data_IF_461325693767
#
_entry.id   IF_461325693767
#
_cell.length_a   1.000
_cell.length_b   1.000
_cell.length_c   1.000
_cell.angle_alpha   90.00
_cell.angle_beta   90.00
_cell.angle_gamma   90.00
#
_symmetry.space_group_name_H-M   'P 1'
#
loop_
_entity.id
_entity.type
_entity.pdbx_description
1 polymer ?
#
# COMPACT_ATOMS: atom_id res chain seq x y z
N UNK A 1 -57.48 -28.41 -66.29
CA UNK A 1 -56.20 -29.12 -66.02
C UNK A 1 -55.27 -27.49 -65.58
N UNK A 2 -55.35 -27.17 -64.19
CA UNK A 2 -55.22 -26.24 -63.42
C UNK A 2 -53.20 -26.79 -62.90
N UNK A 3 -52.47 -26.13 -63.42
CA UNK A 3 -50.75 -26.13 -62.74
C UNK A 3 -50.96 -25.13 -61.99
N UNK A 4 -50.46 -25.80 -60.68
CA UNK A 4 -49.93 -25.10 -59.54
C UNK A 4 -48.47 -25.01 -59.52
N UNK A 5 -48.56 -23.88 -59.49
CA UNK A 5 -46.66 -23.42 -58.94
C UNK A 5 -46.82 -22.43 -57.96
N UNK A 6 -45.70 -23.58 -57.56
CA UNK A 6 -45.51 -23.50 -55.94
C UNK A 6 -44.11 -22.82 -55.90
N UNK A 7 -43.96 -21.25 -55.22
CA UNK A 7 -42.95 -20.47 -55.37
C UNK A 7 -42.28 -21.04 -53.73
N UNK A 8 -41.38 -21.53 -53.95
CA UNK A 8 -40.30 -21.26 -52.56
C UNK A 8 -40.10 -20.36 -52.11
N UNK A 9 -40.49 -19.70 -51.34
CA UNK A 9 -39.55 -18.72 -50.76
C UNK A 9 -38.74 -19.28 -49.58
N UNK A 10 -37.47 -18.97 -49.98
CA UNK A 10 -36.54 -18.96 -49.06
C UNK A 10 -35.64 -17.96 -48.21
N UNK A 11 -36.47 -17.75 -46.98
CA UNK A 11 -35.99 -16.89 -45.63
C UNK A 11 -34.59 -17.10 -45.53
N UNK A 12 -33.56 -16.21 -46.37
CA UNK A 12 -32.31 -16.49 -45.77
C UNK A 12 -32.18 -15.60 -44.04
N UNK A 13 -32.20 -16.58 -43.43
CA UNK A 13 -32.09 -15.52 -41.50
C UNK A 13 -30.61 -15.43 -42.02
N UNK A 14 -30.22 -14.10 -42.02
CA UNK A 14 -29.31 -13.17 -41.40
C UNK A 14 -28.89 -13.20 -40.31
N UNK A 15 -27.88 -14.18 -39.42
CA UNK A 15 -27.58 -13.81 -38.23
C UNK A 15 -26.38 -12.89 -38.42
N UNK A 16 -26.70 -11.52 -38.16
CA UNK A 16 -26.12 -10.43 -38.15
C UNK A 16 -25.34 -10.92 -36.58
N UNK A 17 -24.09 -11.13 -36.64
CA UNK A 17 -23.04 -11.31 -35.39
C UNK A 17 -22.67 -9.67 -35.34
N UNK A 18 -23.27 -9.25 -34.25
CA UNK A 18 -22.56 -8.08 -33.56
C UNK A 18 -21.77 -8.61 -33.13
N UNK A 19 -20.36 -8.44 -33.86
CA UNK A 19 -18.90 -8.48 -33.28
C UNK A 19 -19.06 -6.80 -32.46
N UNK A 20 -19.15 -6.92 -31.09
CA UNK A 20 -19.32 -5.98 -30.52
C UNK A 20 -17.22 -5.62 -30.59
N UNK A 21 -17.48 -4.54 -31.55
CA UNK A 21 -15.76 -3.58 -31.20
C UNK A 21 -15.07 -3.78 -29.86
N UNK A 22 -14.26 -4.84 -29.78
CA UNK A 22 -13.59 -5.21 -28.68
C UNK A 22 -12.91 -4.18 -27.99
N UNK A 23 -13.16 -3.23 -27.14
CA UNK A 23 -12.55 -2.46 -25.89
C UNK A 23 -11.23 -2.39 -26.25
N UNK A 24 -10.24 -1.71 -27.10
CA UNK A 24 -9.05 -1.53 -26.46
C UNK A 24 -8.25 -1.38 -25.15
N UNK A 25 -9.07 -0.18 -24.64
CA UNK A 25 -9.19 0.37 -23.40
C UNK A 25 -10.49 -0.11 -22.35
N UNK A 26 -9.85 -0.18 -21.05
CA UNK A 26 -10.85 -0.31 -20.06
C UNK A 26 -10.88 0.95 -19.21
N UNK A 27 -11.77 2.25 -18.98
CA UNK A 27 -11.90 3.25 -17.73
C UNK A 27 -12.39 2.43 -16.33
N UNK A 28 -11.37 2.49 -15.32
CA UNK A 28 -12.05 2.22 -13.87
C UNK A 28 -13.39 3.18 -13.74
N UNK A 29 -13.74 4.20 -14.17
CA UNK A 29 -14.47 4.78 -14.06
C UNK A 29 -16.20 4.26 -14.97
N UNK A 30 -15.93 3.27 -15.87
CA UNK A 30 -17.21 3.07 -16.25
C UNK A 30 -17.98 1.65 -15.35
N UNK A 31 -16.55 1.69 -14.27
CA UNK A 31 -17.10 0.23 -13.50
C UNK A 31 -17.99 1.46 -12.28
N UNK A 32 -17.73 2.74 -11.90
CA UNK A 32 -18.34 3.41 -10.83
C UNK A 32 -16.99 3.28 -10.27
N UNK A 33 -15.88 3.69 -10.30
CA UNK A 33 -14.90 4.06 -9.12
C UNK A 33 -14.63 5.81 -9.97
N UNK A 34 -15.27 6.51 -8.93
CA UNK A 34 -15.06 8.08 -8.90
C UNK A 34 -13.93 8.81 -8.74
N UNK A 35 -13.01 9.36 -9.00
CA UNK A 35 -11.97 10.13 -8.13
C UNK A 35 -12.76 11.03 -7.37
N UNK A 36 -11.73 11.43 -5.97
CA UNK A 36 -12.04 12.18 -4.87
C UNK A 36 -12.95 12.08 -4.07
N UNK A 37 -13.90 10.88 -3.89
CA UNK A 37 -15.14 10.71 -3.97
C UNK A 37 -14.84 10.32 -1.74
N UNK A 38 -13.63 9.93 -2.25
CA UNK A 38 -13.21 9.14 -0.72
C UNK A 38 -13.93 7.94 -0.32
N UNK A 39 -14.50 7.15 -0.94
CA UNK A 39 -15.03 6.57 -1.16
C UNK A 39 -14.33 4.70 -1.63
N UNK A 40 -14.84 3.68 -1.19
CA UNK A 40 -13.79 2.14 -1.27
C UNK A 40 -14.40 1.84 -2.43
N UNK A 41 -12.70 2.31 -3.28
CA UNK A 41 -13.33 1.88 -5.07
C UNK A 41 -12.51 0.43 -5.14
N UNK A 42 -12.40 -0.62 -4.11
CA UNK A 42 -11.33 -1.65 -4.33
C UNK A 42 -12.49 -2.41 -5.54
N UNK A 43 -13.76 -2.99 -5.18
CA UNK A 43 -14.09 -3.64 -6.24
C UNK A 43 -14.41 -3.27 -7.61
N UNK A 44 -14.92 -2.05 -7.38
CA UNK A 44 -15.15 -0.97 -9.11
C UNK A 44 -13.96 -1.64 -9.69
N UNK A 45 -12.71 -1.16 -9.01
CA UNK A 45 -10.97 -1.19 -9.89
C UNK A 45 -10.84 -2.46 -10.49
N UNK A 46 -11.51 -3.93 -9.21
CA UNK A 46 -11.04 -5.14 -9.20
C UNK A 46 -12.01 -5.44 -10.65
N UNK A 47 -13.37 -5.22 -10.84
CA UNK A 47 -13.66 -5.56 -11.77
C UNK A 47 -13.45 -4.83 -12.58
N UNK A 48 -12.81 -3.82 -13.09
CA UNK A 48 -12.21 -3.30 -14.34
C UNK A 48 -10.96 -4.18 -14.78
N UNK A 49 -10.21 -4.44 -13.31
CA UNK A 49 -8.86 -5.21 -14.33
C UNK A 49 -9.81 -6.77 -14.80
N UNK A 50 -10.96 -7.71 -13.89
CA UNK A 50 -11.46 -8.40 -14.11
C UNK A 50 -11.95 -8.55 -15.60
N UNK A 51 -12.34 -7.64 -15.83
CA UNK A 51 -12.55 -7.10 -17.21
C UNK A 51 -11.83 -6.79 -18.20
N UNK A 52 -10.52 -6.47 -18.10
CA UNK A 52 -9.27 -6.25 -19.19
C UNK A 52 -8.91 -7.90 -19.67
N UNK A 53 -9.10 -8.89 -17.89
CA UNK A 53 -8.78 -10.16 -18.36
C UNK A 53 -9.92 -10.89 -18.80
N UNK A 54 -11.25 -10.92 -19.04
CA UNK A 54 -11.87 -11.33 -19.77
C UNK A 54 -11.72 -11.06 -21.02
N UNK A 55 -12.03 -9.83 -21.42
CA UNK A 55 -12.24 -9.22 -22.88
C UNK A 55 -10.26 -9.12 -23.77
N UNK A 56 -9.42 -9.34 -23.38
CA UNK A 56 -7.99 -9.14 -23.66
C UNK A 56 -7.43 -8.02 -24.04
N UNK A 57 -8.43 -6.69 -23.48
CA UNK A 57 -8.08 -5.47 -23.44
C UNK A 57 -7.10 -4.81 -23.10
N UNK A 58 -6.01 -3.96 -23.87
CA UNK A 58 -4.69 -3.77 -23.68
C UNK A 58 -4.52 -2.68 -23.01
N UNK A 59 -5.17 -1.90 -22.60
CA UNK A 59 -5.25 -1.03 -21.66
C UNK A 59 -6.21 -0.83 -20.14
N UNK A 60 -5.83 -0.49 -19.36
CA UNK A 60 -6.92 -0.36 -18.07
C UNK A 60 -6.52 1.26 -17.76
N UNK A 61 -7.21 1.94 -17.64
CA UNK A 61 -7.06 3.88 -17.51
C UNK A 61 -7.93 4.01 -16.44
N UNK A 62 -6.94 4.63 -15.70
CA UNK A 62 -6.64 5.18 -14.18
C UNK A 62 -7.40 6.76 -14.50
N UNK A 63 -8.55 7.84 -14.51
CA UNK A 63 -8.42 9.14 -14.97
C UNK A 63 -7.43 9.60 -13.29
N UNK A 64 -7.10 10.78 -13.87
CA UNK A 64 -6.56 11.59 -12.54
C UNK A 64 -7.29 11.50 -11.63
N UNK A 65 -6.61 11.34 -10.37
CA UNK A 65 -7.52 11.85 -9.15
C UNK A 65 -7.28 10.33 -7.89
N UNK A 66 -7.62 10.99 -7.25
CA UNK A 66 -7.37 9.74 -5.60
C UNK A 66 -8.03 9.47 -5.70
N UNK A 67 -8.42 7.84 -5.60
CA UNK A 67 -9.31 6.73 -5.32
C UNK A 67 -8.77 5.89 -4.05
N UNK A 68 -9.84 5.96 -3.11
CA UNK A 68 -9.46 5.14 -1.88
C UNK A 68 -9.94 4.21 -1.97
N UNK A 69 -9.21 2.04 -1.25
CA UNK A 69 -9.04 1.50 -1.51
C UNK A 69 -8.70 0.68 -0.19
N UNK A 70 -9.91 0.24 0.30
CA UNK A 70 -10.01 -0.11 1.49
C UNK A 70 -10.27 -1.70 1.76
N UNK A 71 -9.76 -2.20 2.99
CA UNK A 71 -9.61 -3.79 3.17
C UNK A 71 -10.73 -4.91 3.35
N UNK A 72 -12.19 -3.84 2.63
CA UNK A 72 -13.16 -4.68 2.51
C UNK A 72 -13.77 -4.45 1.37
N UNK A 73 -13.74 -5.53 1.03
CA UNK A 73 -14.02 -6.18 -0.62
C UNK A 73 -12.70 -6.46 -1.31
N UNK A 74 -11.86 -6.22 -0.70
CA UNK A 74 -9.81 -6.82 -1.05
C UNK A 74 -10.28 -8.40 -1.03
N UNK A 75 -9.29 -8.75 -2.11
CA UNK A 75 -8.65 -10.17 -2.25
C UNK A 75 -7.97 -10.48 -1.06
N UNK A 76 -8.23 -11.71 -0.49
CA UNK A 76 -7.44 -12.34 0.86
C UNK A 76 -7.09 -13.46 0.16
N UNK A 77 -5.69 -13.55 0.11
CA UNK A 77 -4.62 -14.76 -0.51
C UNK A 77 -3.92 -14.98 0.51
N UNK A 78 -3.34 -15.93 0.44
CA UNK A 78 -1.82 -17.26 1.23
C UNK A 78 -0.86 -16.24 0.06
N UNK A 79 0.10 -15.81 0.92
CA UNK A 79 1.48 -15.60 0.37
C UNK A 79 1.87 -15.79 1.22
N UNK A 80 3.55 -16.51 0.61
CA UNK A 80 4.94 -16.63 1.00
C UNK A 80 5.48 -15.61 0.54
N UNK A 81 5.92 -14.53 1.52
CA UNK A 81 6.81 -13.09 1.08
C UNK A 81 7.96 -13.19 1.66
N UNK A 82 8.85 -13.31 0.83
CA UNK A 82 10.26 -13.56 1.61
C UNK A 82 10.80 -12.41 2.61
N UNK A 83 11.35 -12.35 3.12
CA UNK A 83 12.26 -11.24 4.07
C UNK A 83 11.21 -10.81 4.07
N UNK A 84 9.69 -11.12 5.07
CA UNK A 84 9.37 -10.21 5.82
C UNK A 84 9.03 -10.04 7.23
N UNK A 85 8.83 -11.29 7.67
CA UNK A 85 8.71 -11.65 9.03
C UNK A 85 8.69 -13.62 8.63
N UNK A 86 9.02 -13.49 10.29
CA UNK A 86 9.13 -15.24 10.59
C UNK A 86 7.45 -15.60 11.05
N UNK A 87 7.48 -17.16 10.90
CA UNK A 87 6.24 -17.60 11.14
C UNK A 87 5.83 -17.38 12.21
N UNK A 88 7.12 -17.42 13.35
CA UNK A 88 6.34 -17.23 14.73
C UNK A 88 6.23 -15.75 15.05
N UNK A 89 6.69 -14.66 14.19
CA UNK A 89 6.18 -13.73 14.47
C UNK A 89 4.62 -12.99 13.57
N UNK A 90 4.49 -13.82 12.07
CA UNK A 90 3.23 -13.74 11.95
C UNK A 90 3.03 -15.17 11.03
N UNK A 91 2.06 -15.53 12.35
CA UNK A 91 1.36 -16.87 11.84
C UNK A 91 0.43 -16.74 10.32
N UNK A 92 0.04 -15.93 10.60
CA UNK A 92 -0.75 -16.25 9.40
C UNK A 92 -0.06 -15.34 7.94
N UNK A 93 -0.28 -16.58 6.84
CA UNK A 93 -0.09 -16.32 5.50
C UNK A 93 -1.01 -15.35 4.56
N UNK A 94 -1.90 -15.38 5.25
CA UNK A 94 -3.24 -15.07 4.33
C UNK A 94 -2.59 -12.93 3.98
N UNK A 95 -2.41 -12.62 3.33
CA UNK A 95 -2.43 -11.46 2.98
C UNK A 95 -3.99 -10.66 2.58
N UNK A 96 -4.20 -9.36 2.98
CA UNK A 96 -5.32 -8.25 2.11
C UNK A 96 -4.60 -7.96 0.90
N UNK A 97 -5.00 -7.96 -0.08
CA UNK A 97 -4.29 -7.43 -1.15
C UNK A 97 -5.19 -6.92 -2.05
N UNK A 98 -5.11 -5.37 -2.45
CA UNK A 98 -5.98 -4.20 -2.74
C UNK A 98 -6.66 -4.51 -3.97
N UNK A 99 -5.98 -4.38 -4.62
CA UNK A 99 -5.44 -5.21 -6.34
C UNK A 99 -5.01 -6.01 -6.31
N UNK A 100 -5.47 -6.86 -7.49
CA UNK A 100 -4.94 -8.28 -7.78
C UNK A 100 -4.95 -8.52 -8.98
N UNK A 101 -3.89 -8.53 -9.69
CA UNK A 101 -3.55 -8.96 -11.52
C UNK A 101 -3.42 -10.48 -11.21
N UNK A 102 -3.92 -11.56 -11.86
CA UNK A 102 -4.05 -12.92 -11.79
C UNK A 102 -4.57 -13.70 -13.33
N UNK A 103 -3.03 -13.86 -14.19
CA UNK A 103 -3.28 -14.62 -15.50
C UNK A 103 -3.52 -13.64 -16.11
N UNK A 104 -2.67 -12.97 -16.44
CA UNK A 104 -2.90 -11.32 -17.18
C UNK A 104 -1.88 -11.10 -18.16
N UNK A 105 -1.97 -10.92 -18.99
CA UNK A 105 -1.12 -10.38 -20.42
C UNK A 105 -1.30 -9.70 -21.50
N UNK A 106 0.19 -8.79 -21.46
CA UNK A 106 -0.19 -7.81 -22.50
C UNK A 106 -1.16 -6.38 -22.25
N UNK A 107 -1.11 -6.31 -20.50
CA UNK A 107 -1.90 -5.22 -20.14
C UNK A 107 -0.86 -4.45 -19.66
N UNK A 108 -1.28 -2.96 -20.27
CA UNK A 108 -0.78 -1.85 -19.33
C UNK A 108 -2.11 -1.05 -18.75
N UNK A 109 -1.23 -0.89 -17.46
CA UNK A 109 -2.07 0.07 -16.01
C UNK A 109 -1.85 1.25 -16.64
N UNK A 110 -2.33 2.17 -17.01
CA UNK A 110 -2.19 3.39 -17.59
C UNK A 110 -2.85 4.58 -16.46
N UNK A 111 -2.08 5.29 -15.05
CA UNK A 111 -2.10 5.60 -14.26
C UNK A 111 -2.67 7.01 -14.13
N UNK A 112 -2.10 7.95 -15.52
CA UNK A 112 -2.28 9.17 -15.28
C UNK A 112 -1.91 9.83 -14.55
N UNK A 113 -1.23 9.66 -13.62
CA UNK A 113 -0.92 10.91 -12.42
C UNK A 113 -1.97 10.43 -11.07
N UNK A 114 -2.91 8.92 -11.48
CA UNK A 114 -3.72 9.00 -10.43
C UNK A 114 -3.04 8.53 -9.12
N UNK A 115 -3.53 8.73 -7.98
CA UNK A 115 -3.17 8.65 -7.06
C UNK A 115 -3.86 7.12 -6.35
N UNK A 116 -3.41 5.96 -5.79
CA UNK A 116 -4.10 5.12 -5.20
C UNK A 116 -4.02 5.38 -4.05
N UNK A 117 -4.91 5.41 -3.03
CA UNK A 117 -4.71 6.19 -1.21
C UNK A 117 -5.03 4.62 -0.80
N UNK A 118 -4.26 3.93 -0.13
CA UNK A 118 -4.36 2.58 0.76
C UNK A 118 -5.21 3.20 2.22
N UNK A 119 -5.67 1.86 2.56
CA UNK A 119 -6.52 2.04 3.91
C UNK A 119 -6.34 0.59 4.82
N UNK A 120 -5.81 0.70 5.62
CA UNK A 120 -5.74 -0.59 6.41
C UNK A 120 -4.25 -0.95 6.64
N UNK A 121 -3.95 -2.23 6.69
CA UNK A 121 -2.75 -3.33 6.47
C UNK A 121 -3.26 -3.86 5.40
N UNK A 122 -2.34 -3.25 4.02
CA UNK A 122 -2.73 -4.28 2.82
C UNK A 122 -1.17 -4.49 1.99
N UNK A 123 -1.41 -5.61 1.28
CA UNK A 123 -0.79 -5.62 0.36
C UNK A 123 -1.38 -4.65 -1.27
N UNK A 124 -0.70 -3.92 -1.65
CA UNK A 124 -1.32 -2.92 -2.65
C UNK A 124 -1.60 -3.51 -3.83
N UNK A 125 -0.62 -3.85 -4.68
CA UNK A 125 -0.94 -4.66 -5.68
C UNK A 125 -0.52 -5.88 -5.81
N UNK A 126 -0.78 -6.94 -5.95
CA UNK A 126 -0.11 -8.44 -6.32
C UNK A 126 -0.12 -8.78 -7.99
N UNK A 127 0.94 -8.59 -8.47
CA UNK A 127 0.72 -9.49 -9.73
C UNK A 127 1.44 -11.15 -9.74
N UNK A 128 0.40 -12.01 -10.75
CA UNK A 128 0.86 -13.52 -10.13
C UNK A 128 0.35 -13.96 -11.55
N UNK A 129 1.64 -14.49 -11.63
CA UNK A 129 1.03 -15.67 -13.25
C UNK A 129 1.29 -14.29 -14.54
N UNK A 130 1.50 -13.42 -14.58
CA UNK A 130 1.36 -12.54 -15.26
C UNK A 130 2.59 -12.28 -16.44
N UNK A 131 2.23 -11.38 -17.49
CA UNK A 131 3.04 -11.62 -18.85
C UNK A 131 2.72 -10.25 -19.37
N UNK A 132 4.16 -9.77 -19.40
CA UNK A 132 4.16 -8.14 -20.47
C UNK A 132 2.82 -7.33 -19.66
N UNK A 133 3.15 -7.11 -18.51
CA UNK A 133 2.70 -6.12 -17.69
C UNK A 133 3.24 -4.75 -17.25
N UNK A 134 2.31 -3.67 -17.43
CA UNK A 134 3.15 -2.35 -17.80
C UNK A 134 2.05 -1.71 -16.70
N UNK A 135 2.92 -1.29 -15.78
CA UNK A 135 2.03 -0.20 -14.52
C UNK A 135 3.16 1.53 -14.98
N UNK A 136 2.42 2.41 -15.53
CA UNK A 136 2.74 3.80 -15.95
C UNK A 136 1.87 4.81 -15.13
N UNK A 137 2.97 5.76 -14.70
CA UNK A 137 2.78 7.23 -14.18
C UNK A 137 1.64 7.06 -13.04
N UNK A 138 1.61 6.18 -11.72
CA UNK A 138 0.61 5.91 -11.15
C UNK A 138 1.42 6.67 -9.33
N UNK A 139 0.46 6.85 -8.64
CA UNK A 139 1.32 7.18 -7.16
C UNK A 139 0.07 6.05 -6.63
N UNK A 140 1.15 5.50 -5.57
CA UNK A 140 0.52 4.47 -4.53
C UNK A 140 1.19 4.92 -3.02
N UNK A 141 -0.38 5.15 -1.85
CA UNK A 141 0.10 5.77 -0.96
C UNK A 141 -0.71 5.67 0.47
N UNK A 142 -0.11 5.27 1.47
CA UNK A 142 -1.25 5.14 2.73
C UNK A 142 -1.91 6.24 3.30
N UNK A 143 -2.61 6.24 3.53
CA UNK A 143 -3.62 7.72 3.98
C UNK A 143 -2.78 8.03 5.35
N UNK A 144 -2.66 6.49 6.03
CA UNK A 144 -2.02 6.74 7.52
C UNK A 144 -0.18 5.84 7.13
N UNK A 145 0.81 6.32 7.54
CA UNK A 145 1.95 5.65 7.38
C UNK A 145 1.97 4.35 8.56
N UNK A 146 2.24 3.19 8.08
CA UNK A 146 2.80 2.20 9.49
C UNK A 146 3.94 2.52 10.64
N UNK A 147 4.53 3.45 10.38
CA UNK A 147 5.20 4.41 11.10
C UNK A 147 4.55 5.61 12.21
N UNK A 148 5.50 5.29 13.10
CA UNK A 148 5.59 6.50 14.38
C UNK A 148 6.25 7.10 14.61
N UNK A 149 6.38 8.20 14.72
CA UNK A 149 7.23 9.16 15.06
C UNK A 149 7.13 9.91 16.71
N UNK A 150 8.31 9.91 17.43
CA UNK A 150 8.64 10.50 18.40
C UNK A 150 9.62 11.39 18.25
N UNK A 151 9.61 12.55 18.96
CA UNK A 151 11.01 13.26 18.98
C UNK A 151 11.57 13.09 20.80
N UNK A 152 12.74 13.19 20.69
CA UNK A 152 13.23 13.70 22.61
C UNK A 152 13.02 14.93 23.03
N UNK A 153 12.47 15.70 23.87
CA UNK A 153 12.02 17.25 24.22
C UNK A 153 12.74 17.08 25.10
N UNK A 154 13.08 16.49 26.27
CA UNK A 154 13.94 16.93 27.37
C UNK A 154 13.92 15.34 28.06
N UNK A 155 15.49 15.62 28.90
CA UNK A 155 15.52 14.28 28.94
C UNK A 155 16.84 14.91 30.60
N UNK A 156 15.91 14.08 31.64
CA UNK A 156 16.75 14.11 33.33
C UNK A 156 17.03 12.61 33.25
N UNK A 157 17.49 12.82 35.06
CA UNK A 157 18.21 11.03 35.30
C UNK A 157 16.49 10.63 35.96
N UNK A 158 16.35 9.60 35.14
CA UNK A 158 14.61 8.92 35.60
C UNK A 158 13.69 9.11 35.04
N UNK A 159 13.94 10.81 34.21
CA UNK A 159 12.56 11.07 33.33
C UNK A 159 13.06 11.29 31.75
N UNK A 160 12.35 11.08 30.81
CA UNK A 160 12.10 11.75 29.74
C UNK A 160 10.78 12.04 28.76
N UNK A 161 11.05 13.50 28.10
CA UNK A 161 9.83 13.75 28.28
C UNK A 161 9.86 13.57 26.02
N UNK A 162 9.01 13.51 25.36
CA UNK A 162 9.15 13.21 23.81
C UNK A 162 7.64 14.13 23.18
N UNK A 163 8.40 14.57 22.26
CA UNK A 163 6.74 14.95 21.59
C UNK A 163 6.16 13.90 20.51
N UNK A 164 4.83 13.74 20.36
CA UNK A 164 4.49 12.51 19.46
C UNK A 164 3.83 13.57 18.13
N UNK A 165 4.43 13.04 17.29
CA UNK A 165 4.01 13.06 15.84
C UNK A 165 2.50 13.32 15.91
N UNK A 166 2.06 14.43 15.20
CA UNK A 166 0.61 14.72 15.00
C UNK A 166 -0.80 13.61 14.42
N UNK A 167 0.32 12.93 13.50
CA UNK A 167 0.01 11.64 12.89
C UNK A 167 -0.11 10.30 13.71
N UNK A 168 0.79 10.61 14.43
CA UNK A 168 0.75 9.46 15.16
C UNK A 168 -0.66 8.96 16.23
N UNK A 169 -1.13 7.87 16.15
CA UNK A 169 -2.15 7.81 17.04
C UNK A 169 -1.31 6.65 18.46
N UNK A 170 -1.83 7.30 19.65
CA UNK A 170 -1.36 6.35 20.87
C UNK A 170 -2.56 6.57 21.52
N UNK A 171 -2.72 5.53 22.47
CA UNK A 171 -3.13 5.54 23.96
C UNK A 171 -2.21 5.19 25.31
N UNK A 172 -2.87 5.61 26.12
CA UNK A 172 -2.03 5.65 27.48
C UNK A 172 -2.83 4.27 28.43
N UNK A 173 -2.58 3.33 28.42
CA UNK A 173 -3.71 2.22 29.37
C UNK A 173 -2.55 1.49 30.31
N UNK A 174 -3.31 1.67 31.16
CA UNK A 174 -2.32 1.34 32.59
C UNK A 174 -1.28 1.82 32.53
N UNK A 175 -1.13 3.55 32.23
CA UNK A 175 0.29 3.97 32.44
C UNK A 175 1.81 3.52 31.24
N UNK A 176 0.87 3.02 30.38
CA UNK A 176 2.02 2.40 29.52
C UNK A 176 1.53 2.97 28.11
N UNK A 177 2.44 3.09 27.24
CA UNK A 177 1.71 3.73 25.83
C UNK A 177 1.88 2.78 24.62
N UNK A 178 0.64 2.68 24.04
CA UNK A 178 0.45 1.71 22.59
C UNK A 178 0.36 2.75 21.61
N UNK A 179 1.15 1.77 20.49
CA UNK A 179 0.96 2.76 19.20
C UNK A 179 0.03 2.24 18.58
N UNK A 180 -0.87 2.64 17.66
CA UNK A 180 -2.06 1.95 16.52
C UNK A 180 -2.08 3.10 15.40
N UNK A 181 -2.52 2.28 14.23
CA UNK A 181 -3.15 2.71 13.08
C UNK A 181 -4.52 2.19 12.38
N UNK A 182 -4.47 1.94 10.76
CA UNK A 182 -5.27 1.76 10.83
C UNK A 182 -5.55 0.38 10.57
N UNK A 183 -5.43 -1.15 11.28
CA UNK A 183 -5.77 -2.43 10.60
C UNK A 183 -4.68 -2.91 11.81
N UNK A 184 -3.86 -1.95 13.29
CA UNK A 184 -2.79 -2.65 13.24
C UNK A 184 -3.20 -2.04 14.66
N UNK A 185 -2.08 -2.78 15.82
CA UNK A 185 -2.28 -2.19 16.87
C UNK A 185 -0.82 -2.98 17.58
N UNK A 186 0.53 -2.46 17.82
CA UNK A 186 1.40 -3.02 18.23
C UNK A 186 1.92 -2.66 19.84
N UNK A 187 2.62 -3.45 20.40
CA UNK A 187 3.62 -3.14 21.81
C UNK A 187 4.70 -3.74 21.76
N UNK A 188 5.01 -4.81 19.90
CA UNK A 188 6.20 -5.01 19.92
C UNK A 188 6.88 -4.30 18.59
N UNK A 189 8.04 -3.10 19.23
CA UNK A 189 8.49 -2.28 17.62
C UNK A 189 9.35 -2.57 17.72
N UNK A 190 10.10 -1.69 16.31
CA UNK A 190 11.42 -2.16 16.10
C UNK A 190 11.15 -0.14 15.89
N UNK A 191 12.91 -0.30 15.82
CA UNK A 191 13.09 2.11 16.15
C UNK A 191 14.19 1.97 15.54
N UNK A 192 14.36 2.75 14.74
CA UNK A 192 15.52 3.68 14.45
C UNK A 192 15.81 4.87 15.07
N UNK A 193 17.22 5.61 14.82
CA UNK A 193 17.18 6.86 15.88
C UNK A 193 17.42 7.56 14.76
N UNK A 194 17.11 8.78 14.69
CA UNK A 194 17.71 9.81 13.59
C UNK A 194 18.29 11.35 14.35
N UNK A 195 19.89 11.39 14.22
CA UNK A 195 20.04 12.50 14.37
C UNK A 195 20.02 14.04 13.74
N UNK A 196 19.31 14.77 14.03
CA UNK A 196 19.85 15.71 13.13
C UNK A 196 21.03 16.48 13.02
N UNK A 197 21.61 16.53 13.33
CA UNK A 197 22.60 17.35 13.57
C UNK A 197 23.79 16.70 12.97
N UNK A 198 24.03 14.99 12.68
CA UNK A 198 24.83 14.36 12.01
C UNK A 198 24.53 13.69 10.85
N UNK A 199 23.13 14.32 10.48
CA UNK A 199 22.07 13.38 9.29
C UNK A 199 22.62 11.86 9.17
N UNK A 200 22.37 11.15 10.54
CA UNK A 200 22.96 9.45 11.04
C UNK A 200 21.67 9.20 11.17
N UNK A 201 21.43 8.01 10.93
CA UNK A 201 20.60 6.77 11.05
C UNK A 201 21.35 5.90 11.98
N UNK A 202 21.00 5.33 13.63
CA UNK A 202 20.94 4.16 13.75
C UNK A 202 19.99 3.22 14.72
N UNK A 203 20.18 1.85 14.30
CA UNK A 203 19.41 1.27 15.40
C UNK A 203 19.23 1.49 16.63
N UNK A 204 18.20 1.69 17.31
CA UNK A 204 18.10 2.40 18.61
C UNK A 204 16.96 0.97 19.20
N UNK A 205 17.33 1.03 20.32
CA UNK A 205 16.53 0.23 21.58
C UNK A 205 15.30 1.67 22.55
N UNK A 206 15.61 2.41 22.27
CA UNK A 206 14.79 3.90 22.44
C UNK A 206 13.28 3.50 23.25
N UNK A 207 12.74 3.16 21.79
CA UNK A 207 11.22 2.34 21.78
C UNK A 207 11.01 1.63 22.99
N UNK A 208 11.74 0.49 23.17
CA UNK A 208 11.46 -0.20 23.66
C UNK A 208 11.61 -0.07 25.36
N UNK A 209 12.56 1.05 25.30
CA UNK A 209 12.76 1.45 27.21
C UNK A 209 11.37 2.39 27.36
N UNK A 210 11.21 3.25 25.89
CA UNK A 210 9.94 3.98 26.77
C UNK A 210 8.48 3.46 26.73
N UNK A 211 8.50 2.38 26.08
CA UNK A 211 6.81 1.56 26.03
C UNK A 211 6.94 0.60 27.06
N UNK A 212 8.41 0.32 27.41
CA UNK A 212 8.23 -0.22 28.92
C UNK A 212 7.78 0.27 30.25
N UNK A 213 8.03 1.80 30.25
CA UNK A 213 8.20 2.93 31.00
C UNK A 213 6.62 2.65 31.81
N UNK A 214 6.58 3.50 32.56
CA UNK A 214 5.67 4.38 33.12
C UNK A 214 5.10 5.40 32.53
N UNK A 215 4.18 5.59 31.72
CA UNK A 215 3.96 6.34 30.58
C UNK A 215 2.66 8.35 31.42
N UNK A 216 2.88 9.16 31.06
CA UNK A 216 1.92 10.39 31.66
C UNK A 216 1.75 11.08 29.98
N UNK A 217 0.76 11.27 29.66
CA UNK A 217 0.52 13.01 29.01
C UNK A 217 0.13 14.01 29.64
N UNK A 218 1.09 15.28 29.32
CA UNK A 218 1.26 16.24 30.46
C UNK A 218 0.98 17.60 29.66
N UNK A 219 0.47 17.23 28.16
CA UNK A 219 -0.27 18.04 27.34
C UNK A 219 -0.13 17.82 26.34
N UNK A 220 -1.27 18.05 25.20
CA UNK A 220 -1.49 17.70 24.03
C UNK A 220 -0.47 16.74 23.41
N UNK A 221 -0.15 15.69 22.62
CA UNK A 221 1.01 15.24 22.07
C UNK A 221 2.42 15.71 23.02
N UNK A 222 2.54 15.35 24.12
CA UNK A 222 3.94 15.43 25.02
C UNK A 222 4.18 14.43 26.01
N UNK A 223 4.50 13.39 25.81
CA UNK A 223 4.62 12.22 26.91
C UNK A 223 5.66 12.38 28.10
N UNK A 224 5.25 12.40 29.21
CA UNK A 224 6.28 12.10 30.46
C UNK A 224 6.87 10.46 30.20
N UNK A 225 8.06 9.78 30.71
CA UNK A 225 8.39 8.34 30.84
C UNK A 225 9.28 8.98 32.16
N UNK A 226 8.93 7.73 33.23
CA UNK A 226 9.62 7.60 34.22
C UNK A 226 10.70 6.58 33.70
N UNK A 227 11.77 7.05 33.12
CA UNK A 227 12.69 6.09 32.45
C UNK A 227 14.01 5.66 33.48
N UNK A 228 14.50 4.15 33.37
CA UNK A 228 15.65 3.86 34.07
C UNK A 228 16.81 4.63 33.93
N UNK A 229 17.16 4.79 35.38
CA UNK A 229 18.95 5.47 35.50
C UNK A 229 19.75 4.85 34.05
N UNK A 230 20.46 6.27 33.86
CA UNK A 230 21.30 5.74 32.39
C UNK A 230 20.94 5.61 31.14
N UNK A 231 19.49 5.47 31.34
CA UNK A 231 18.55 5.88 29.78
C UNK A 231 18.85 7.78 29.64
N UNK A 232 20.04 8.07 28.99
CA UNK A 232 20.32 9.42 28.46
C UNK A 232 20.45 9.09 26.98
N UNK A 233 19.30 9.69 26.21
CA UNK A 233 19.08 9.86 24.73
C UNK A 233 19.43 11.56 24.41
N UNK A 234 19.84 11.54 22.95
CA UNK A 234 19.92 12.76 22.75
C UNK A 234 18.74 13.81 22.93
N UNK A 235 19.06 15.19 23.39
CA UNK A 235 17.42 16.03 22.55
C UNK A 235 17.66 16.15 21.56
N UNK A 236 16.72 16.36 20.98
CA UNK A 236 15.99 17.00 19.37
C UNK A 236 16.56 15.44 18.37
N UNK A 237 17.14 14.22 19.00
CA UNK A 237 16.55 13.31 17.81
C UNK A 237 15.25 12.42 17.70
N UNK A 238 15.08 12.06 17.02
CA UNK A 238 13.82 11.53 16.44
C UNK A 238 14.01 9.84 16.43
N UNK A 239 13.15 9.37 16.94
CA UNK A 239 12.63 8.20 16.91
C UNK A 239 11.73 7.50 16.22
N UNK A 240 11.78 7.27 14.78
CA UNK A 240 10.83 6.52 13.62
C UNK A 240 10.48 4.82 14.33
N UNK A 241 9.46 4.84 14.72
CA UNK A 241 8.92 3.36 15.00
C UNK A 241 8.06 2.58 14.35
N UNK A 242 8.14 1.32 14.23
CA UNK A 242 7.59 0.63 13.10
C UNK A 242 7.48 -0.86 13.87
N UNK A 243 6.03 -1.43 13.26
CA UNK A 243 5.95 -2.68 13.70
C UNK A 243 6.70 -3.81 13.03
N UNK A 244 6.99 -4.57 14.06
CA UNK A 244 7.96 -5.63 13.79
C UNK A 244 7.41 -6.86 12.51
N UNK A 245 6.21 -6.85 12.56
CA UNK A 245 5.78 -7.86 10.85
C UNK A 245 5.79 -6.33 9.77
N UNK A 246 6.37 -7.06 8.84
CA UNK A 246 6.70 -5.81 7.45
C UNK A 246 6.04 -7.19 6.54
N UNK A 247 5.18 -7.96 6.50
CA UNK A 247 4.38 -8.91 5.45
C UNK A 247 3.12 -8.19 4.81
N UNK A 248 3.38 -7.11 4.45
CA UNK A 248 2.54 -6.58 3.85
C UNK A 248 3.13 -5.17 3.20
N UNK A 249 3.91 -5.98 1.78
CA UNK A 249 4.52 -5.35 0.82
C UNK A 249 3.69 -4.61 0.05
N UNK A 250 4.17 -3.66 -0.71
CA UNK A 250 3.71 -2.29 -1.54
C UNK A 250 3.64 -3.28 -3.00
N UNK A 251 4.37 -3.52 -3.39
CA UNK A 251 3.91 -4.37 -4.90
C UNK A 251 4.56 -5.50 -4.59
N UNK A 252 3.78 -7.03 -5.13
CA UNK A 252 4.11 -8.24 -5.13
C UNK A 252 4.06 -8.50 -6.83
N UNK A 253 5.07 -9.20 -6.78
CA UNK A 253 5.47 -9.85 -7.94
C UNK A 253 5.78 -11.23 -8.39
N UNK A 254 5.03 -12.22 -8.21
CA UNK A 254 4.98 -13.09 -8.26
C UNK A 254 4.75 -14.51 -9.70
N UNK A 255 5.78 -15.37 -9.72
CA UNK A 255 5.75 -16.33 -11.33
C UNK A 255 5.71 -15.50 -12.29
N UNK A 256 5.67 -14.36 -12.60
CA UNK A 256 5.58 -13.46 -13.67
C UNK A 256 6.73 -13.31 -14.61
N UNK A 257 6.14 -12.80 -16.05
CA UNK A 257 7.59 -12.29 -17.05
C UNK A 257 7.28 -10.46 -17.43
N UNK A 258 8.35 -10.26 -17.91
CA UNK A 258 8.35 -8.98 -18.60
C UNK A 258 7.42 -8.13 -17.78
N UNK A 259 7.70 -7.59 -16.68
CA UNK A 259 7.14 -6.14 -15.64
C UNK A 259 7.86 -5.34 -16.32
N UNK A 260 7.51 -4.24 -16.63
CA UNK A 260 7.56 -3.02 -16.72
C UNK A 260 7.19 -2.06 -15.49
N UNK A 261 7.47 -1.30 -14.70
CA UNK A 261 7.07 -0.34 -13.95
C UNK A 261 7.79 1.27 -14.33
N UNK A 262 7.28 2.35 -14.86
CA UNK A 262 7.71 3.78 -15.46
C UNK A 262 6.91 4.50 -14.49
N UNK A 263 7.37 5.49 -14.15
CA UNK A 263 7.01 6.34 -13.56
C UNK A 263 6.20 6.29 -12.88
N UNK A 264 6.42 5.38 -11.36
CA UNK A 264 5.72 4.74 -10.31
C UNK A 264 6.16 5.78 -9.17
N UNK A 265 5.35 6.18 -8.16
CA UNK A 265 5.73 6.93 -7.01
C UNK A 265 4.96 5.76 -5.74
N UNK A 266 5.62 5.45 -5.03
CA UNK A 266 5.38 5.02 -3.97
C UNK A 266 6.07 5.81 -2.55
N UNK A 267 4.86 6.32 -2.20
CA UNK A 267 5.14 6.97 -0.44
C UNK A 267 4.46 6.05 0.52
N UNK A 268 4.19 6.26 1.19
CA UNK A 268 4.43 5.40 2.95
C UNK A 268 4.37 3.82 2.96
N UNK A 269 4.67 3.10 2.55
CA UNK A 269 4.79 1.61 2.18
C UNK A 269 4.76 0.96 3.72
N UNK A 270 4.19 0.10 4.09
CA UNK A 270 4.05 -0.59 5.56
C UNK A 270 4.53 -1.72 5.20
N UNK A 271 5.63 -1.89 4.83
CA UNK A 271 7.01 -3.26 4.91
C UNK A 271 7.66 -2.85 3.74
N UNK A 272 8.30 -3.49 3.13
CA UNK A 272 9.03 -3.70 1.84
C UNK A 272 8.16 -2.88 0.49
N UNK A 273 8.77 -2.06 0.11
CA UNK A 273 8.02 -1.39 -1.27
C UNK A 273 8.17 -2.21 -2.45
N UNK A 274 9.06 -2.97 -2.94
CA UNK A 274 8.48 -3.97 -3.81
C UNK A 274 9.10 -5.11 -3.87
N UNK A 275 8.20 -6.60 -3.86
CA UNK A 275 9.10 -7.78 -3.64
C UNK A 275 8.84 -8.73 -5.03
N UNK A 276 10.07 -9.19 -5.81
CA UNK A 276 9.76 -9.89 -7.09
C UNK A 276 10.36 -11.35 -6.46
N UNK A 277 9.19 -12.27 -6.76
CA UNK A 277 9.68 -13.89 -6.48
C UNK A 277 9.47 -14.91 -7.93
N UNK A 278 10.56 -15.63 -8.10
CA UNK A 278 10.47 -16.58 -9.45
C UNK A 278 9.63 -15.39 -10.08
N UNK A 279 10.42 -14.38 -11.07
CA UNK A 279 9.84 -13.43 -12.14
C UNK A 279 10.75 -13.07 -12.51
N UNK A 280 10.77 -13.03 -13.99
CA UNK A 280 12.23 -13.03 -15.22
C UNK A 280 11.49 -11.23 -15.69
N UNK A 281 12.54 -10.70 -16.29
CA UNK A 281 13.03 -9.23 -16.87
C UNK A 281 11.90 -8.39 -16.23
N UNK A 282 11.98 -8.06 -14.95
CA UNK A 282 11.73 -6.69 -13.95
C UNK A 282 12.23 -5.28 -14.04
N UNK A 283 11.50 -4.68 -15.13
CA UNK A 283 11.97 -3.28 -15.86
C UNK A 283 12.03 -2.28 -14.61
N UNK A 284 12.23 -1.64 -14.15
CA UNK A 284 12.15 -0.34 -13.20
C UNK A 284 12.75 1.33 -13.92
N UNK A 285 11.72 2.02 -14.36
CA UNK A 285 11.97 3.41 -14.68
C UNK A 285 11.50 4.39 -14.46
N UNK A 286 12.60 5.18 -13.57
CA UNK A 286 11.59 6.65 -12.74
C UNK A 286 10.77 6.37 -11.55
N UNK A 287 10.81 4.90 -11.16
CA UNK A 287 10.43 4.27 -9.88
C UNK A 287 10.88 5.00 -8.30
N UNK A 288 10.34 5.68 -7.80
CA UNK A 288 10.71 6.72 -6.48
C UNK A 288 10.28 5.88 -5.51
N UNK A 289 10.34 5.66 -4.42
CA UNK A 289 10.21 5.65 -2.76
C UNK A 289 10.21 7.19 -2.13
N UNK A 290 9.70 7.73 -1.79
CA UNK A 290 9.30 9.25 -1.26
C UNK A 290 8.04 9.53 -0.65
N UNK A 291 8.53 10.87 0.55
CA UNK A 291 6.97 11.12 0.79
C UNK A 291 6.14 12.01 -0.12
N UNK A 292 4.72 11.98 0.10
CA UNK A 292 4.13 12.75 -1.11
C UNK A 292 4.80 14.49 -0.61
N UNK A 293 4.71 14.99 -1.69
CA UNK A 293 4.70 16.89 -1.24
C UNK A 293 3.88 17.24 0.10
N UNK A 294 2.79 16.63 -0.18
CA UNK A 294 1.77 17.42 1.30
C UNK A 294 2.03 16.67 2.90
N UNK A 295 3.47 16.09 2.59
CA UNK A 295 3.70 15.63 3.89
C UNK A 295 5.13 16.71 4.18
N UNK A 296 4.98 17.78 3.84
CA UNK A 296 6.56 17.93 3.90
C UNK A 296 6.27 18.73 5.18
N UNK A 297 6.32 18.42 6.46
CA UNK A 297 5.82 18.23 7.79
C UNK A 297 6.27 17.56 8.51
N UNK A 298 6.62 16.22 7.94
CA UNK A 298 6.44 15.04 8.62
C UNK A 298 8.22 14.92 8.85
N UNK A 299 8.60 14.25 10.07
CA UNK A 299 9.85 14.37 10.65
C UNK A 299 10.78 13.03 9.80
N UNK A 300 9.84 12.45 9.35
CA UNK A 300 10.39 10.91 8.85
C UNK A 300 11.63 11.63 8.13
N UNK A 301 12.92 10.86 8.43
CA UNK A 301 13.77 10.38 7.43
C UNK A 301 13.23 9.71 5.91
N UNK A 302 13.63 9.79 5.15
CA UNK A 302 13.00 8.82 3.45
C UNK A 302 13.90 7.75 3.50
N UNK A 303 12.92 6.92 4.27
CA UNK A 303 13.58 5.09 4.07
C UNK A 303 13.57 5.00 2.71
N UNK A 304 14.72 4.98 2.54
CA UNK A 304 15.65 4.62 1.21
C UNK A 304 15.56 2.84 1.16
#
# INVERSE_FOLDING_TARGET
>A
MKKYLHILSAFSLLCATAYAQQKDTIYITDFGATPYSYENCVTQIQAAIDECKRTGAKVLSLPNGRYDIWPEGATRKEYFISNTSTEQECPSKVKTVGLMLDKINDLTIEGNGATLMYHGKMTTLALEHCNHIRINNLHIDFERPAGSEVQYKKVTEGETEVSVHPDTRYEIVNGKINLYGEGWRSNKNHCIEYNPDTESFTYSQGWNILANSAAQEISPGIIRFTTPAGFTPKVGNTLTIRDIIRDQVGLFILESKDITLSRVQMHYMHGLGIVSQYTENVTMDRVRCAPAREAAGYWQPQQT
#
